data_IF_141043530135
#
_entry.id   IF_141043530135
#
_cell.length_a   1.000
_cell.length_b   1.000
_cell.length_c   1.000
_cell.angle_alpha   90.00
_cell.angle_beta   90.00
_cell.angle_gamma   90.00
#
_symmetry.space_group_name_H-M   'P 1'
#
loop_
_entity.id
_entity.type
_entity.pdbx_description
1 polymer ?
#
# COMPACT_ATOMS: atom_id res chain seq x y z
N UNK A 1 -11.38 -17.02 16.63
CA UNK A 1 -11.44 -16.10 14.71
C UNK A 1 -9.86 -16.55 14.58
N UNK A 2 -9.69 -17.15 13.01
CA UNK A 2 -8.24 -17.23 12.65
C UNK A 2 -8.09 -16.16 11.56
N UNK A 3 -7.13 -14.95 11.72
CA UNK A 3 -7.28 -14.20 11.04
C UNK A 3 -6.68 -14.60 9.74
N UNK A 4 -6.90 -14.47 8.31
CA UNK A 4 -6.86 -14.79 7.41
C UNK A 4 -6.15 -13.56 7.07
N UNK A 5 -4.87 -13.86 6.92
CA UNK A 5 -3.88 -13.26 6.47
C UNK A 5 -3.98 -13.29 5.10
N UNK A 6 -4.01 -12.08 3.99
CA UNK A 6 -3.85 -12.35 2.48
C UNK A 6 -2.53 -11.53 1.89
N UNK A 7 -1.49 -12.30 1.93
CA UNK A 7 -0.79 -11.45 1.55
C UNK A 7 -0.94 -11.23 -0.17
N UNK A 8 -0.51 -10.12 -0.91
CA UNK A 8 -0.95 -9.22 -1.96
C UNK A 8 0.40 -8.61 -2.18
N UNK A 9 0.72 -8.73 -3.83
CA UNK A 9 1.89 -8.19 -4.63
C UNK A 9 1.79 -7.35 -5.10
N UNK A 10 2.36 -6.29 -4.79
CA UNK A 10 1.87 -4.63 -5.82
C UNK A 10 3.34 -4.09 -5.69
N UNK A 11 3.29 -3.20 -7.39
CA UNK A 11 4.35 -2.59 -7.37
C UNK A 11 3.76 -0.86 -6.94
N UNK A 12 4.78 -0.78 -5.49
CA UNK A 12 4.52 0.61 -4.80
C UNK A 12 4.23 1.68 -5.49
N UNK A 13 3.81 3.07 -5.28
CA UNK A 13 3.76 4.03 -5.48
C UNK A 13 4.19 5.14 -4.90
N UNK A 14 3.14 5.15 -3.67
CA UNK A 14 3.23 6.39 -2.74
C UNK A 14 2.73 6.08 -0.90
N UNK A 15 3.10 6.68 -0.24
CA UNK A 15 2.55 6.59 1.10
C UNK A 15 1.97 7.36 1.25
N UNK A 16 0.44 8.21 1.84
CA UNK A 16 -0.42 9.56 1.54
C UNK A 16 -1.37 9.13 3.25
N UNK A 17 -1.25 9.80 3.48
CA UNK A 17 -2.11 10.46 4.80
C UNK A 17 -3.74 10.96 4.31
N UNK A 18 -4.92 10.57 4.42
CA UNK A 18 -5.70 10.91 3.98
C UNK A 18 -7.03 11.32 4.66
N UNK A 19 -7.63 12.12 4.64
CA UNK A 19 -8.23 13.46 5.75
C UNK A 19 -9.72 12.22 5.54
N UNK A 20 -10.40 12.71 6.39
CA UNK A 20 -11.42 11.52 6.70
C UNK A 20 -12.77 12.86 6.09
N UNK A 21 -13.43 12.32 5.37
CA UNK A 21 -14.94 12.60 4.87
C UNK A 21 -15.67 11.70 4.04
N UNK A 22 -16.74 12.15 3.28
CA UNK A 22 -17.50 11.53 2.37
C UNK A 22 -17.79 11.65 1.58
N UNK A 23 -18.14 10.93 0.39
CA UNK A 23 -18.92 11.86 -0.89
C UNK A 23 -19.92 10.62 -1.23
N UNK A 24 -20.88 11.45 -2.24
CA UNK A 24 -21.54 10.27 -2.92
C UNK A 24 -21.19 10.03 -4.03
N UNK A 25 -20.70 8.41 -4.35
CA UNK A 25 -20.68 7.32 -5.34
C UNK A 25 -21.48 6.52 -5.91
N UNK A 26 -21.83 6.56 -6.97
CA UNK A 26 -23.00 5.48 -7.72
C UNK A 26 -24.30 5.56 -7.00
N UNK A 27 -24.57 7.25 -6.70
CA UNK A 27 -25.48 7.26 -5.99
C UNK A 27 -25.88 7.18 -4.22
N UNK A 28 -24.64 6.10 -3.59
CA UNK A 28 -25.03 5.89 -2.82
C UNK A 28 -23.57 6.99 -1.41
N UNK A 29 -24.15 7.43 -0.60
CA UNK A 29 -23.08 8.33 0.39
C UNK A 29 -21.88 7.01 1.09
N UNK A 30 -20.96 7.60 0.56
CA UNK A 30 -19.28 6.65 1.23
C UNK A 30 -18.89 7.40 1.82
N UNK A 31 -18.71 7.44 3.31
CA UNK A 31 -17.88 7.75 4.19
C UNK A 31 -16.79 7.31 4.22
N UNK A 32 -15.77 7.81 5.13
CA UNK A 32 -14.25 7.02 5.18
C UNK A 32 -13.75 7.67 6.44
N UNK A 33 -13.14 7.48 7.34
CA UNK A 33 -12.31 7.92 8.55
C UNK A 33 -10.61 8.31 7.66
N UNK A 34 -10.17 8.88 8.65
CA UNK A 34 -8.81 9.49 8.92
C UNK A 34 -7.77 8.07 8.42
N UNK A 35 -6.88 8.32 7.83
CA UNK A 35 -5.62 6.94 7.10
C UNK A 35 -4.87 7.66 6.45
N UNK A 36 -3.36 7.04 6.64
CA UNK A 36 -2.50 6.93 6.00
C UNK A 36 -2.62 5.23 5.34
N UNK A 37 -2.32 5.75 3.70
CA UNK A 37 -2.48 4.80 2.39
C UNK A 37 -1.68 4.39 1.89
N UNK A 38 -1.31 3.14 1.72
CA UNK A 38 -0.38 2.61 1.01
C UNK A 38 -0.99 2.49 -0.83
N UNK A 39 0.05 3.42 -1.60
CA UNK A 39 -0.60 3.43 -2.77
C UNK A 39 0.06 2.29 -3.96
N UNK A 40 -0.51 1.98 -4.91
CA UNK A 40 -0.17 1.17 -6.09
C UNK A 40 -0.59 0.41 -7.16
N UNK A 41 -0.08 -0.13 -7.58
CA UNK A 41 -0.40 -1.11 -8.46
C UNK A 41 -0.19 -2.71 -8.07
N UNK A 42 -1.34 -3.55 -8.59
CA UNK A 42 -1.58 -4.69 -8.02
C UNK A 42 -0.47 -5.67 -9.04
N UNK A 43 0.35 -6.11 -8.60
CA UNK A 43 1.08 -7.18 -9.75
C UNK A 43 0.35 -7.65 -10.75
N UNK A 44 -0.43 -8.64 -10.55
CA UNK A 44 -1.64 -9.46 -10.86
C UNK A 44 -2.54 -8.52 -12.16
N UNK A 45 -2.65 -7.33 -12.05
CA UNK A 45 -3.83 -6.14 -12.50
C UNK A 45 -3.48 -6.17 -14.13
N UNK A 46 -4.27 -6.62 -14.84
CA UNK A 46 -4.70 -6.51 -16.29
C UNK A 46 -4.58 -4.94 -16.60
N UNK A 47 -5.37 -4.50 -15.77
CA UNK A 47 -5.92 -2.70 -15.55
C UNK A 47 -5.44 -1.82 -15.48
N UNK A 48 -3.88 -2.24 -15.11
CA UNK A 48 -3.19 -0.95 -14.60
C UNK A 48 -3.88 -0.34 -13.44
N UNK A 49 -5.03 -0.63 -12.73
CA UNK A 49 -5.76 0.15 -11.75
C UNK A 49 -4.68 0.22 -10.75
N UNK A 50 -4.69 1.79 -9.86
CA UNK A 50 -4.47 2.10 -9.24
C UNK A 50 -5.34 1.85 -7.89
N UNK A 51 -4.43 0.99 -6.55
CA UNK A 51 -5.36 0.61 -5.30
C UNK A 51 -4.85 1.66 -4.59
N UNK A 52 -5.66 1.23 -3.37
CA UNK A 52 -5.25 2.17 -1.92
C UNK A 52 -5.70 1.44 -0.72
N UNK A 53 -4.81 0.78 0.09
CA UNK A 53 -5.01 0.48 1.17
C UNK A 53 -4.40 1.08 2.37
N UNK A 54 -5.55 1.14 3.26
CA UNK A 54 -5.49 1.62 4.78
C UNK A 54 -4.36 0.80 5.49
N UNK A 55 -3.46 1.82 6.09
CA UNK A 55 -2.78 0.99 7.01
C UNK A 55 -3.45 0.94 7.87
N UNK A 56 -2.77 0.09 9.15
CA UNK A 56 -3.28 -0.22 10.77
C UNK A 56 -2.38 1.04 11.34
N UNK A 57 -3.16 1.89 11.94
CA UNK A 57 -2.50 3.09 12.45
C UNK A 57 -1.13 2.96 13.69
N UNK A 58 -1.13 1.91 14.50
CA UNK A 58 0.32 1.61 14.94
C UNK A 58 1.30 0.77 14.08
N UNK A 59 0.88 1.05 13.06
CA UNK A 59 2.09 0.25 11.93
C UNK A 59 2.83 1.29 11.07
N UNK A 60 1.77 2.20 11.09
CA UNK A 60 2.40 3.24 9.94
C UNK A 60 4.05 3.75 10.00
N UNK A 61 4.50 3.99 11.05
CA UNK A 61 5.61 4.54 11.36
C UNK A 61 6.91 3.79 10.88
N UNK A 62 6.65 2.11 11.35
CA UNK A 62 7.32 0.79 10.71
C UNK A 62 7.25 0.75 9.09
N UNK A 63 6.35 0.87 8.88
CA UNK A 63 6.05 0.31 7.31
C UNK A 63 6.75 1.77 6.52
N UNK A 64 6.42 3.18 6.97
CA UNK A 64 7.29 4.44 6.38
C UNK A 64 8.51 4.25 6.08
N UNK A 65 9.18 3.09 7.59
CA UNK A 65 10.55 3.14 7.72
C UNK A 65 11.01 2.26 6.53
N UNK A 66 10.48 1.18 6.46
CA UNK A 66 10.51 0.22 5.32
C UNK A 66 10.92 0.77 4.03
N UNK A 67 9.46 1.51 4.13
CA UNK A 67 9.59 2.19 2.52
C UNK A 67 10.56 3.15 1.93
N UNK A 68 11.26 4.09 3.14
CA UNK A 68 12.03 5.38 3.13
C UNK A 68 13.04 5.38 1.93
N UNK A 69 13.59 4.40 1.38
CA UNK A 69 14.95 4.08 1.10
C UNK A 69 14.80 3.78 -0.16
N UNK A 70 13.33 3.19 -0.86
CA UNK A 70 13.13 2.61 -2.08
C UNK A 70 12.71 3.37 -3.09
N UNK A 71 12.96 2.60 -4.27
CA UNK A 71 12.75 3.78 -5.65
C UNK A 71 10.96 3.20 -5.87
N UNK A 72 10.65 3.85 -6.70
CA UNK A 72 9.21 4.23 -6.74
C UNK A 72 9.11 2.45 -8.11
N UNK A 73 8.29 2.33 -8.40
CA UNK A 73 8.02 0.74 -8.71
C UNK A 73 8.20 -0.34 -8.06
N UNK A 74 9.44 -0.42 -6.81
CA UNK A 74 9.91 -1.44 -6.04
C UNK A 74 8.59 -2.45 -5.86
N UNK A 75 8.94 -3.43 -5.97
CA UNK A 75 8.04 -4.72 -6.19
C UNK A 75 7.63 -4.97 -4.28
N UNK A 76 6.67 -4.99 -4.02
CA UNK A 76 6.57 -5.37 -2.63
C UNK A 76 5.33 -6.84 -2.36
N UNK A 77 5.62 -7.43 -0.92
CA UNK A 77 4.60 -7.95 -0.74
C UNK A 77 3.68 -7.23 0.50
N UNK A 78 2.60 -7.29 0.51
CA UNK A 78 1.52 -6.85 1.90
C UNK A 78 1.47 -8.35 2.24
N UNK A 79 1.64 -7.61 3.93
CA UNK A 79 0.28 -8.40 4.54
C UNK A 79 -0.90 -7.63 5.46
N UNK A 80 -2.03 -8.49 5.62
CA UNK A 80 -3.01 -7.74 5.77
C UNK A 80 -3.72 -7.95 6.78
N UNK A 81 -4.33 -7.45 8.38
CA UNK A 81 -5.43 -7.57 9.04
C UNK A 81 -6.60 -7.24 8.95
N UNK A 82 -7.40 -8.19 8.39
CA UNK A 82 -8.77 -7.32 8.17
C UNK A 82 -8.36 -6.57 7.00
N UNK A 83 -9.16 -5.77 6.53
CA UNK A 83 -8.70 -4.29 6.08
C UNK A 83 -7.54 -3.42 5.47
N UNK A 84 -6.71 -3.41 6.45
CA UNK A 84 -5.70 -2.60 7.28
C UNK A 84 -4.38 -3.21 6.84
N UNK A 85 -3.64 -2.84 6.15
CA UNK A 85 -2.24 -3.33 6.05
C UNK A 85 -1.50 -3.41 7.25
N UNK A 86 -0.93 -4.39 7.59
CA UNK A 86 0.11 -4.73 8.69
C UNK A 86 1.34 -4.36 8.83
N UNK A 87 1.97 -5.23 7.59
CA UNK A 87 3.61 -5.42 7.52
C UNK A 87 3.70 -5.28 6.01
N UNK A 88 4.58 -4.58 5.17
CA UNK A 88 5.31 -5.06 3.98
C UNK A 88 6.86 -5.31 4.23
N UNK A 89 6.98 -6.35 3.24
CA UNK A 89 8.36 -6.88 2.56
C UNK A 89 8.71 -6.47 1.56
N UNK A 90 9.65 -6.03 1.40
CA UNK A 90 10.04 -5.29 -0.25
C UNK A 90 11.02 -6.67 -0.68
N UNK A 91 10.41 -6.33 -1.75
CA UNK A 91 10.90 -7.90 -2.75
C UNK A 91 12.43 -7.78 -3.52
N UNK A 92 11.78 -6.97 -4.27
CA UNK A 92 12.74 -6.28 -5.61
C UNK A 92 12.92 -4.77 -5.18
N UNK A 93 14.02 -4.14 -5.77
CA UNK A 93 14.10 -2.26 -6.19
C UNK A 93 14.90 -2.21 -7.40
N UNK A 94 14.45 -2.63 -8.28
CA UNK A 94 14.64 -2.87 -9.80
C UNK A 94 15.43 -1.47 -10.06
N UNK A 95 15.49 -0.49 -9.83
CA UNK A 95 15.78 1.25 -9.55
C UNK A 95 16.55 1.72 -9.17
N UNK A 96 16.71 0.92 -7.97
CA UNK A 96 17.70 1.49 -6.75
C UNK A 96 18.89 0.38 -7.48
N UNK A 97 18.74 -0.93 -7.81
CA UNK A 97 19.79 -1.52 -8.13
C UNK A 97 20.46 -1.04 -9.56
N UNK A 98 19.72 -0.54 -10.82
CA UNK A 98 20.06 -0.68 -11.80
C UNK A 98 21.23 1.59 -11.37
N UNK A 99 20.54 1.63 -10.80
CA UNK A 99 21.68 3.22 -10.24
C UNK A 99 22.98 3.04 -9.63
N UNK A 100 22.59 1.94 -8.47
CA UNK A 100 24.07 1.68 -8.21
C UNK A 100 25.04 0.74 -8.89
N UNK A 101 24.41 0.04 -9.59
CA UNK A 101 25.40 -0.70 -10.87
C UNK A 101 26.38 0.20 -11.87
N UNK A 102 25.96 1.62 -11.90
CA UNK A 102 26.85 2.50 -12.13
C UNK A 102 27.73 3.57 -11.10
#
# INVERSE_FOLDING_TARGET
>A
MKKHFQDSLMCVWDIRHRKAGSAKIDGKEISWEDADQLIGIPLESSSAKVMKHAILPEKVEVISQKLEHISWGALIQLTFSGKYVTDVEVLCDWLTDFYNED
#
